data_IF_580550081147
#
_entry.id   IF_580550081147
#
_cell.length_a   1.000
_cell.length_b   1.000
_cell.length_c   1.000
_cell.angle_alpha   90.00
_cell.angle_beta   90.00
_cell.angle_gamma   90.00
#
_symmetry.space_group_name_H-M   'P 1'
#
loop_
_entity.id
_entity.type
_entity.pdbx_description
1 polymer ?
#
# COMPACT_ATOMS: atom_id res chain seq x y z
N UNK A 1 -43.21 -72.53 72.53
CA UNK A 1 -43.61 -71.55 71.81
C UNK A 1 -43.65 -70.37 72.41
N UNK A 2 -43.06 -70.00 72.84
CA UNK A 2 -42.58 -68.18 74.00
C UNK A 2 -41.65 -67.50 72.90
N UNK A 3 -40.62 -68.26 72.38
CA UNK A 3 -39.82 -67.95 71.50
C UNK A 3 -39.71 -67.21 70.10
N UNK A 4 -40.81 -68.41 69.58
CA UNK A 4 -41.29 -68.10 68.12
C UNK A 4 -41.90 -66.40 68.10
N UNK A 5 -42.91 -66.24 69.19
CA UNK A 5 -43.80 -65.25 68.71
C UNK A 5 -42.37 -63.54 69.43
N UNK A 6 -41.75 -63.44 70.03
CA UNK A 6 -40.48 -62.66 70.14
C UNK A 6 -39.48 -62.00 69.08
N UNK A 7 -40.01 -63.66 67.71
CA UNK A 7 -38.86 -62.94 66.71
C UNK A 7 -40.01 -62.20 65.64
N UNK A 8 -41.50 -63.33 65.59
CA UNK A 8 -41.96 -62.11 64.78
C UNK A 8 -42.56 -60.87 65.56
N UNK A 9 -42.22 -60.60 66.27
CA UNK A 9 -42.86 -59.28 67.47
C UNK A 9 -41.65 -58.06 66.72
N UNK A 10 -40.50 -58.58 66.79
CA UNK A 10 -39.44 -57.75 66.21
C UNK A 10 -39.57 -57.51 64.87
N UNK A 11 -39.41 -58.69 64.00
CA UNK A 11 -39.63 -58.62 62.40
C UNK A 11 -40.57 -56.99 62.22
N UNK A 12 -41.68 -57.17 62.64
CA UNK A 12 -43.07 -55.84 62.13
C UNK A 12 -42.41 -54.35 62.90
N UNK A 13 -41.38 -54.28 63.43
CA UNK A 13 -41.13 -53.41 64.10
C UNK A 13 -39.97 -52.73 63.01
N UNK A 14 -39.48 -53.32 61.96
CA UNK A 14 -38.18 -52.99 61.71
C UNK A 14 -38.74 -52.74 59.90
N UNK A 15 -39.69 -52.45 59.43
CA UNK A 15 -40.49 -52.14 58.33
C UNK A 15 -41.77 -50.78 58.38
N UNK A 16 -41.33 -49.83 59.20
CA UNK A 16 -42.43 -48.67 59.63
C UNK A 16 -41.03 -47.39 59.46
N UNK A 17 -40.08 -47.56 58.62
CA UNK A 17 -38.89 -46.33 58.23
C UNK A 17 -38.46 -46.04 57.51
N UNK A 18 -39.24 -45.43 56.44
CA UNK A 18 -38.81 -44.41 55.12
C UNK A 18 -40.23 -43.93 54.68
N UNK A 19 -40.47 -43.07 55.03
CA UNK A 19 -41.17 -42.08 54.78
C UNK A 19 -40.60 -40.92 54.40
N UNK A 20 -39.38 -40.92 53.76
CA UNK A 20 -38.63 -39.59 53.03
C UNK A 20 -39.31 -39.18 52.31
N UNK A 21 -39.93 -37.97 52.95
CA UNK A 21 -40.26 -36.75 51.78
C UNK A 21 -38.99 -36.59 51.21
N UNK A 22 -39.26 -36.32 49.81
CA UNK A 22 -38.14 -35.85 48.65
C UNK A 22 -38.41 -34.32 49.11
N UNK A 23 -37.38 -33.83 49.97
CA UNK A 23 -37.03 -32.49 50.73
C UNK A 23 -36.98 -31.95 48.94
N UNK A 24 -38.06 -31.14 48.25
CA UNK A 24 -37.33 -30.78 47.17
C UNK A 24 -36.38 -29.69 47.46
N UNK A 25 -35.98 -29.71 47.01
CA UNK A 25 -34.50 -28.66 47.51
C UNK A 25 -35.27 -27.52 46.77
N UNK A 26 -35.21 -26.72 47.79
CA UNK A 26 -35.89 -25.06 46.91
C UNK A 26 -34.57 -24.72 46.13
N UNK A 27 -34.77 -24.66 44.79
CA UNK A 27 -33.75 -24.58 43.48
C UNK A 27 -33.42 -23.05 44.09
N UNK A 28 -32.22 -22.66 44.65
CA UNK A 28 -31.48 -21.61 44.78
C UNK A 28 -31.59 -20.53 43.90
N UNK A 29 -32.47 -19.45 44.03
CA UNK A 29 -32.35 -18.44 42.83
C UNK A 29 -31.07 -18.00 43.10
N UNK A 30 -29.89 -17.43 42.11
CA UNK A 30 -28.81 -16.62 42.36
C UNK A 30 -29.25 -15.32 41.27
N UNK A 31 -29.41 -14.21 42.12
CA UNK A 31 -29.26 -13.04 41.82
C UNK A 31 -27.85 -12.62 40.99
N UNK A 32 -28.25 -11.73 39.61
CA UNK A 32 -27.27 -11.79 39.20
C UNK A 32 -27.33 -9.99 38.23
N UNK A 33 -26.75 -9.30 37.64
CA UNK A 33 -26.43 -7.95 36.92
C UNK A 33 -26.48 -8.81 35.47
N UNK A 34 -27.13 -8.43 34.63
CA UNK A 34 -27.31 -8.80 32.89
C UNK A 34 -27.06 -7.08 31.92
N UNK A 35 -26.85 -7.43 30.95
CA UNK A 35 -27.26 -6.85 29.84
C UNK A 35 -27.30 -7.11 28.54
N UNK A 36 -27.96 -6.72 27.78
CA UNK A 36 -28.66 -7.18 26.58
C UNK A 36 -27.83 -7.00 25.33
N UNK A 37 -27.31 -7.84 24.49
CA UNK A 37 -26.78 -7.69 23.42
C UNK A 37 -27.40 -7.12 22.13
N UNK A 38 -26.21 -6.39 22.39
CA UNK A 38 -27.18 -5.42 20.90
C UNK A 38 -25.83 -5.22 19.67
N UNK A 39 -25.69 -4.99 18.51
CA UNK A 39 -24.86 -5.05 17.78
C UNK A 39 -24.28 -3.88 17.89
N UNK A 40 -22.70 -3.50 17.48
CA UNK A 40 -21.95 -2.74 17.30
C UNK A 40 -20.90 -2.14 16.21
N UNK A 41 -21.40 -1.49 15.56
CA UNK A 41 -20.13 -1.73 14.56
C UNK A 41 -18.98 -0.41 14.18
N UNK A 42 -18.32 -1.42 14.07
CA UNK A 42 -16.73 -1.19 14.79
C UNK A 42 -15.71 -0.93 12.77
N UNK A 43 -15.58 -0.17 13.23
CA UNK A 43 -14.07 0.75 12.02
C UNK A 43 -12.86 0.49 12.49
N UNK A 44 -11.85 -0.11 11.86
CA UNK A 44 -10.80 0.17 12.18
C UNK A 44 -9.91 1.07 11.41
N UNK A 45 -9.44 1.93 11.77
CA UNK A 45 -8.25 2.60 11.35
C UNK A 45 -7.34 1.61 11.23
N UNK A 46 -6.68 1.92 9.94
CA UNK A 46 -5.29 1.39 9.69
C UNK A 46 -4.36 2.51 9.19
N UNK A 47 -3.15 2.22 9.98
CA UNK A 47 -2.06 3.27 9.52
C UNK A 47 -0.99 2.85 9.13
N UNK A 48 0.02 3.54 8.05
CA UNK A 48 0.92 2.53 7.65
C UNK A 48 1.77 3.76 7.39
N UNK A 49 3.26 3.35 6.97
CA UNK A 49 3.91 4.48 6.65
C UNK A 49 4.45 4.54 5.24
N UNK A 50 4.76 6.00 4.62
CA UNK A 50 4.48 6.06 3.05
C UNK A 50 5.20 7.20 2.91
N UNK A 51 5.70 7.37 1.51
CA UNK A 51 6.88 8.14 1.10
C UNK A 51 6.05 9.03 0.04
N UNK A 52 6.06 10.46 -0.28
CA UNK A 52 5.57 10.91 -1.37
C UNK A 52 6.69 10.90 -2.15
N UNK A 53 6.20 11.01 -3.60
CA UNK A 53 6.85 10.71 -4.56
C UNK A 53 6.40 11.44 -5.67
N UNK A 54 7.10 12.47 -6.97
CA UNK A 54 6.33 12.70 -7.91
C UNK A 54 5.48 12.05 -8.83
N UNK A 55 4.78 12.40 -9.37
CA UNK A 55 4.18 11.33 -10.37
C UNK A 55 4.53 10.71 -11.69
N UNK A 56 6.33 11.58 -11.56
CA UNK A 56 6.88 11.08 -12.62
C UNK A 56 8.20 11.83 -12.58
N UNK A 57 9.16 10.83 -12.69
CA UNK A 57 10.29 11.13 -12.51
C UNK A 57 11.44 10.58 -13.90
N UNK A 58 12.06 11.64 -14.71
CA UNK A 58 12.79 10.97 -15.72
C UNK A 58 14.50 11.33 -15.11
N UNK A 59 15.18 10.31 -15.55
CA UNK A 59 16.72 10.29 -15.04
C UNK A 59 16.86 10.91 -16.64
N UNK A 60 17.75 11.61 -16.92
CA UNK A 60 18.28 13.16 -18.12
C UNK A 60 19.61 12.51 -18.14
N UNK A 61 20.24 12.06 -19.01
CA UNK A 61 21.92 11.73 -19.39
C UNK A 61 22.03 12.01 -20.76
N UNK A 62 23.85 12.11 -20.86
CA UNK A 62 23.86 12.65 -22.03
C UNK A 62 24.46 11.42 -22.73
N UNK A 63 23.89 11.25 -24.08
CA UNK A 63 23.96 10.32 -25.26
C UNK A 63 25.47 9.96 -25.35
N UNK A 64 26.45 11.09 -25.61
CA UNK A 64 28.13 11.22 -26.10
C UNK A 64 28.40 11.15 -24.57
N UNK A 65 30.01 11.12 -24.72
CA UNK A 65 30.29 10.79 -23.14
C UNK A 65 31.74 12.75 -23.74
N UNK A 66 32.40 12.97 -22.90
CA UNK A 66 32.48 14.48 -23.00
C UNK A 66 33.00 15.05 -21.82
N UNK A 67 33.17 16.00 -21.84
CA UNK A 67 33.82 17.55 -20.90
C UNK A 67 32.27 17.96 -20.94
N UNK A 68 31.76 18.66 -19.98
CA UNK A 68 30.73 19.37 -19.51
C UNK A 68 31.64 20.94 -19.46
N UNK A 69 30.71 21.52 -20.72
CA UNK A 69 30.77 22.69 -20.66
C UNK A 69 30.19 23.58 -19.94
N UNK A 70 29.17 23.77 -20.30
CA UNK A 70 28.22 24.96 -19.75
C UNK A 70 26.55 23.85 -19.09
N UNK A 71 26.48 24.36 -17.86
CA UNK A 71 25.08 23.92 -17.16
C UNK A 71 24.63 25.05 -17.33
N UNK A 72 22.96 25.19 -17.71
CA UNK A 72 22.64 26.21 -17.33
C UNK A 72 21.01 25.91 -16.21
N UNK A 73 21.00 24.93 -15.37
CA UNK A 73 19.84 25.02 -14.83
C UNK A 73 20.93 23.96 -12.95
N UNK A 74 19.80 25.03 -12.03
CA UNK A 74 19.82 24.12 -10.92
C UNK A 74 19.07 23.42 -10.07
N UNK A 75 19.49 22.53 -9.15
CA UNK A 75 17.94 21.84 -8.26
C UNK A 75 17.31 22.80 -8.14
N UNK A 76 16.06 22.40 -8.21
CA UNK A 76 14.68 23.35 -8.06
C UNK A 76 14.21 24.07 -9.33
N UNK A 77 15.01 24.65 -9.86
CA UNK A 77 14.58 24.83 -11.47
C UNK A 77 13.69 24.35 -12.31
N UNK A 78 12.39 25.52 -12.48
CA UNK A 78 11.53 24.88 -13.62
C UNK A 78 12.09 24.87 -14.82
N UNK A 79 11.54 24.27 -15.68
CA UNK A 79 12.17 23.73 -17.15
C UNK A 79 10.97 23.38 -17.80
N UNK A 80 10.43 23.61 -19.09
CA UNK A 80 10.65 23.42 -20.20
C UNK A 80 10.66 22.22 -21.04
N UNK A 81 10.11 21.69 -21.73
CA UNK A 81 10.12 20.52 -22.45
C UNK A 81 11.27 21.42 -23.94
N UNK A 82 12.29 21.03 -24.40
CA UNK A 82 12.90 21.76 -25.14
C UNK A 82 13.64 22.21 -25.03
N UNK A 83 13.64 22.87 -23.61
CA UNK A 83 15.03 23.68 -22.62
C UNK A 83 16.59 23.01 -23.03
N UNK A 84 17.20 23.78 -23.29
CA UNK A 84 18.48 23.05 -22.96
C UNK A 84 19.16 23.62 -21.42
N UNK A 85 19.53 21.99 -20.93
CA UNK A 85 20.14 22.06 -19.33
C UNK A 85 21.64 21.86 -19.18
N UNK A 86 22.00 21.47 -20.38
CA UNK A 86 23.90 21.59 -20.14
C UNK A 86 24.25 21.08 -21.80
N UNK A 87 25.57 21.42 -21.55
CA UNK A 87 25.97 20.97 -23.32
C UNK A 87 27.72 20.52 -23.15
N UNK A 88 28.03 19.33 -23.25
CA UNK A 88 29.54 19.49 -23.39
C UNK A 88 30.72 20.09 -24.68
N UNK A 89 31.55 20.31 -24.17
CA UNK A 89 32.37 20.81 -25.35
C UNK A 89 32.65 19.79 -26.49
N UNK A 90 32.14 20.75 -27.76
CA UNK A 90 31.78 20.58 -29.18
C UNK A 90 33.18 20.47 -29.40
N UNK A 91 34.04 21.14 -29.62
CA UNK A 91 35.38 21.65 -30.28
C UNK A 91 35.58 20.56 -31.15
N UNK A 92 35.77 19.11 -30.73
CA UNK A 92 35.94 18.20 -31.61
C UNK A 92 35.06 17.57 -32.58
N UNK A 93 33.86 17.45 -32.18
CA UNK A 93 32.77 16.84 -32.95
C UNK A 93 32.13 17.50 -34.11
N UNK A 94 32.28 19.13 -33.52
CA UNK A 94 32.24 20.03 -34.70
C UNK A 94 33.11 19.85 -35.99
N UNK A 95 34.11 19.50 -35.35
CA UNK A 95 35.66 19.63 -36.83
C UNK A 95 35.46 18.29 -36.96
N UNK A 96 34.89 17.31 -36.80
CA UNK A 96 34.27 15.84 -37.40
C UNK A 96 33.37 15.98 -38.49
N UNK A 97 32.47 17.04 -37.51
CA UNK A 97 31.03 17.12 -38.83
C UNK A 97 30.85 18.15 -40.10
N UNK A 98 32.26 19.25 -39.86
CA UNK A 98 32.38 19.82 -40.65
C UNK A 98 33.55 19.28 -41.62
N UNK A 99 34.26 18.30 -41.07
CA UNK A 99 35.15 17.63 -42.32
C UNK A 99 34.06 16.69 -42.93
N UNK A 100 33.22 15.83 -42.65
CA UNK A 100 31.98 14.97 -42.56
C UNK A 100 31.26 15.52 -43.81
N UNK A 101 30.75 17.25 -43.63
CA UNK A 101 30.13 17.90 -44.72
C UNK A 101 30.67 18.07 -45.68
N UNK A 102 32.02 18.15 -45.76
CA UNK A 102 32.78 18.94 -46.79
C UNK A 102 32.81 17.85 -47.56
N UNK A 103 32.97 16.44 -47.13
CA UNK A 103 33.51 15.49 -48.20
C UNK A 103 31.89 14.83 -48.65
N UNK A 104 31.17 15.52 -47.96
CA UNK A 104 29.40 15.29 -48.55
C UNK A 104 29.10 16.48 -49.86
N UNK A 105 29.47 17.54 -49.05
CA UNK A 105 29.74 18.58 -50.52
C UNK A 105 30.42 17.95 -51.70
N UNK A 106 31.46 17.51 -51.82
CA UNK A 106 32.45 17.18 -52.67
C UNK A 106 31.79 15.70 -53.39
N UNK A 107 31.43 14.85 -52.99
CA UNK A 107 30.47 13.80 -53.49
C UNK A 107 29.00 14.46 -54.44
N UNK A 108 28.37 15.24 -53.67
CA UNK A 108 27.30 15.79 -54.46
C UNK A 108 28.02 16.55 -55.55
N UNK A 109 28.68 17.07 -55.44
CA UNK A 109 29.62 17.83 -56.83
C UNK A 109 29.91 16.70 -57.82
N UNK A 110 30.39 16.17 -57.62
CA UNK A 110 30.84 14.69 -58.71
C UNK A 110 29.89 13.86 -58.98
N UNK A 111 28.72 13.56 -57.98
CA UNK A 111 27.74 13.01 -58.68
C UNK A 111 26.89 14.26 -59.63
N UNK A 112 26.30 15.42 -59.41
CA UNK A 112 25.44 16.25 -60.51
C UNK A 112 26.18 16.08 -61.83
N UNK A 113 27.77 16.01 -61.82
CA UNK A 113 28.51 16.15 -62.77
C UNK A 113 28.65 14.84 -63.60
N UNK A 114 28.58 13.61 -62.67
CA UNK A 114 28.70 12.46 -63.66
C UNK A 114 27.03 11.86 -64.06
N UNK A 115 26.29 12.29 -63.26
CA UNK A 115 24.90 12.12 -63.79
C UNK A 115 24.50 13.04 -64.94
N UNK A 116 24.91 14.33 -65.52
CA UNK A 116 24.94 14.82 -66.60
C UNK A 116 25.65 13.89 -67.66
N UNK A 117 26.57 13.37 -67.32
CA UNK A 117 27.08 12.22 -68.55
C UNK A 117 26.95 10.95 -68.67
N UNK A 118 26.31 10.17 -67.72
CA UNK A 118 24.96 9.15 -67.72
C UNK A 118 23.94 9.64 -68.45
N UNK A 119 23.14 10.85 -68.20
CA UNK A 119 21.96 10.83 -68.72
C UNK A 119 22.57 11.14 -70.38
N UNK A 120 23.54 11.65 -70.90
CA UNK A 120 24.14 11.43 -72.22
C UNK A 120 24.43 10.09 -72.99
N UNK A 121 24.56 9.28 -72.14
CA UNK A 121 25.32 8.04 -72.48
C UNK A 121 26.47 7.91 -72.63
N UNK A 122 27.07 9.00 -71.87
CA UNK A 122 29.05 8.84 -71.98
C UNK A 122 29.62 8.44 -70.97
N UNK A 123 28.92 7.85 -69.28
CA UNK A 123 29.30 7.40 -68.50
C UNK A 123 28.86 5.85 -68.58
N UNK A 124 29.52 4.64 -68.43
CA UNK A 124 29.87 3.38 -68.26
C UNK A 124 28.85 2.97 -67.03
N UNK A 125 28.25 2.43 -66.98
CA UNK A 125 26.92 1.96 -65.76
C UNK A 125 28.11 1.43 -64.55
N UNK A 126 29.03 1.02 -64.80
CA UNK A 126 29.75 0.35 -63.61
C UNK A 126 30.33 1.90 -62.60
N UNK A 127 30.85 3.13 -63.66
CA UNK A 127 31.33 3.65 -62.76
C UNK A 127 30.09 4.42 -62.24
N UNK A 128 28.52 4.96 -62.72
CA UNK A 128 27.55 5.77 -62.36
C UNK A 128 27.59 4.79 -60.82
N UNK A 129 27.23 3.40 -60.72
CA UNK A 129 27.05 3.10 -59.64
C UNK A 129 28.29 3.51 -58.12
N UNK A 130 29.27 3.41 -58.94
CA UNK A 130 30.20 3.42 -57.74
C UNK A 130 30.55 4.98 -57.28
N UNK A 131 29.81 6.14 -58.25
CA UNK A 131 29.76 7.30 -57.42
C UNK A 131 28.19 7.54 -56.52
N UNK A 132 27.18 6.90 -57.32
CA UNK A 132 26.23 6.77 -56.28
C UNK A 132 26.39 6.11 -54.90
N UNK A 133 27.20 5.29 -54.90
CA UNK A 133 27.50 4.29 -53.62
C UNK A 133 28.48 5.70 -52.82
N UNK A 134 29.56 6.39 -53.41
CA UNK A 134 30.37 7.36 -52.94
C UNK A 134 29.52 8.47 -52.44
N UNK A 135 28.22 8.61 -53.10
CA UNK A 135 27.67 9.99 -52.77
C UNK A 135 26.99 9.14 -51.17
N UNK A 136 25.59 7.93 -51.65
CA UNK A 136 25.60 7.38 -49.93
C UNK A 136 26.23 7.21 -48.77
N UNK A 137 27.59 6.82 -48.85
CA UNK A 137 28.70 6.52 -48.02
C UNK A 137 28.81 8.27 -47.13
N UNK A 138 28.72 8.83 -48.47
CA UNK A 138 29.34 10.21 -48.01
C UNK A 138 28.07 11.12 -47.22
N UNK A 139 26.51 10.73 -47.43
CA UNK A 139 25.63 11.23 -46.72
C UNK A 139 25.35 10.57 -45.55
N UNK A 140 25.51 9.03 -45.27
CA UNK A 140 25.81 8.45 -43.78
C UNK A 140 26.39 8.87 -43.36
N UNK A 141 27.89 9.45 -43.33
CA UNK A 141 28.81 10.24 -42.66
C UNK A 141 28.50 11.00 -41.89
N UNK A 142 28.03 12.25 -43.05
CA UNK A 142 27.61 13.38 -42.58
C UNK A 142 26.17 13.15 -41.23
N UNK A 143 25.36 12.08 -41.94
CA UNK A 143 24.18 12.04 -40.79
C UNK A 143 24.91 11.93 -39.55
N UNK A 144 25.50 10.62 -39.34
CA UNK A 144 26.32 10.10 -38.72
C UNK A 144 27.14 11.37 -37.43
N UNK A 145 28.16 12.17 -38.01
CA UNK A 145 28.86 13.23 -37.43
C UNK A 145 27.49 14.46 -37.01
N UNK A 146 26.68 14.33 -37.76
CA UNK A 146 25.41 15.58 -37.02
C UNK A 146 24.90 15.19 -35.83
N UNK A 147 24.42 13.92 -35.84
CA UNK A 147 23.70 13.06 -34.71
C UNK A 147 24.82 13.47 -33.71
N UNK A 148 26.02 12.90 -33.95
CA UNK A 148 26.95 13.44 -32.09
C UNK A 148 27.12 14.53 -32.00
N UNK A 149 27.39 15.59 -33.02
CA UNK A 149 26.93 17.10 -32.72
C UNK A 149 25.77 17.48 -31.51
N UNK A 150 24.74 16.51 -32.43
CA UNK A 150 23.50 17.17 -31.52
C UNK A 150 23.02 16.35 -30.01
N UNK A 151 23.88 15.28 -29.84
CA UNK A 151 24.24 14.57 -28.29
C UNK A 151 25.20 15.14 -27.30
N UNK A 152 25.70 16.36 -28.40
CA UNK A 152 26.58 17.08 -27.23
C UNK A 152 25.55 18.09 -26.64
N UNK A 153 24.42 18.29 -26.56
CA UNK A 153 23.20 19.24 -26.12
C UNK A 153 22.18 18.44 -25.22
N UNK A 154 21.84 18.54 -23.61
CA UNK A 154 21.15 18.06 -23.15
C UNK A 154 20.24 18.88 -22.97
N UNK A 155 18.46 18.09 -23.38
CA UNK A 155 17.86 18.94 -23.56
C UNK A 155 16.39 18.30 -22.94
N UNK A 156 15.82 18.80 -22.35
CA UNK A 156 14.53 18.12 -20.92
C UNK A 156 13.40 17.78 -22.03
N UNK A 157 13.06 16.84 -21.95
CA UNK A 157 12.00 16.20 -22.90
C UNK A 157 10.97 16.48 -22.33
N UNK A 158 10.25 17.14 -21.05
CA UNK A 158 8.98 17.21 -20.64
C UNK A 158 9.30 17.87 -19.65
N UNK A 159 7.87 19.18 -19.59
CA UNK A 159 8.57 20.19 -18.27
C UNK A 159 8.25 19.43 -17.04
N UNK A 160 9.08 20.11 -16.30
CA UNK A 160 9.22 19.59 -14.65
C UNK A 160 9.87 20.67 -14.56
N UNK A 161 10.24 19.79 -12.94
CA UNK A 161 11.35 20.58 -11.91
C UNK A 161 12.42 19.53 -12.13
N UNK A 162 14.07 20.49 -11.77
CA UNK A 162 15.31 19.80 -11.62
C UNK A 162 14.71 19.14 -10.28
N UNK A 163 15.27 17.42 -10.08
CA UNK A 163 15.25 17.14 -8.29
C UNK A 163 16.36 16.97 -8.07
N UNK A 164 17.83 16.36 -9.01
CA UNK A 164 19.18 16.66 -8.80
C UNK A 164 19.60 16.84 -9.99
N UNK A 165 21.15 17.23 -9.29
CA UNK A 165 22.30 17.40 -10.82
C UNK A 165 23.32 16.61 -9.96
N UNK A 166 23.77 15.93 -10.83
CA UNK A 166 25.31 15.32 -10.80
C UNK A 166 26.14 15.32 -11.69
N UNK A 167 26.42 16.52 -12.34
CA UNK A 167 27.59 17.04 -13.44
C UNK A 167 27.50 18.68 -12.92
N UNK A 168 28.89 19.24 -13.11
CA UNK A 168 29.24 20.42 -13.00
C UNK A 168 29.93 21.02 -14.63
N UNK A 169 30.08 22.19 -14.55
CA UNK A 169 30.97 22.69 -15.19
C UNK A 169 32.59 21.91 -15.33
N UNK A 170 32.97 21.70 -16.63
CA UNK A 170 34.59 21.07 -16.62
C UNK A 170 34.55 19.50 -15.77
N UNK A 171 33.57 18.81 -15.52
CA UNK A 171 33.27 17.82 -15.06
C UNK A 171 33.33 16.64 -16.54
N UNK A 172 33.85 15.30 -16.38
CA UNK A 172 34.02 14.88 -17.55
C UNK A 172 32.57 13.65 -17.14
N UNK A 173 31.77 13.45 -18.55
CA UNK A 173 30.79 12.58 -18.28
C UNK A 173 31.02 11.36 -19.22
N UNK A 174 30.65 10.24 -18.71
CA UNK A 174 30.32 8.78 -19.68
C UNK A 174 29.37 9.03 -20.34
N UNK A 175 29.05 8.02 -21.73
CA UNK A 175 28.01 7.85 -22.08
C UNK A 175 26.76 7.69 -21.16
N UNK A 176 25.23 7.88 -21.26
CA UNK A 176 24.02 7.54 -20.25
C UNK A 176 24.09 7.57 -18.80
N UNK A 177 25.93 8.23 -18.37
CA UNK A 177 25.26 8.51 -16.61
C UNK A 177 25.00 9.51 -16.73
N UNK A 178 24.35 9.09 -15.81
CA UNK A 178 22.79 10.25 -14.81
C UNK A 178 23.64 11.82 -14.98
N UNK A 179 23.03 12.54 -15.03
CA UNK A 179 22.77 14.19 -15.56
C UNK A 179 22.31 15.02 -14.69
N UNK A 180 20.60 14.76 -14.68
CA UNK A 180 19.81 15.27 -13.76
C UNK A 180 18.86 14.00 -13.56
N UNK A 181 18.14 14.43 -12.62
CA UNK A 181 16.86 14.33 -12.46
C UNK A 181 15.49 14.92 -12.64
N UNK A 182 14.79 14.60 -13.50
CA UNK A 182 13.56 15.36 -13.82
C UNK A 182 12.11 15.46 -12.84
N UNK A 183 11.33 16.13 -12.20
CA UNK A 183 10.50 15.40 -11.54
C UNK A 183 8.59 15.91 -11.68
N UNK A 184 8.33 15.90 -12.60
CA UNK A 184 6.90 16.03 -12.44
C UNK A 184 6.13 16.10 -10.94
N UNK A 185 6.28 17.53 -9.84
CA UNK A 185 5.76 17.67 -8.93
C UNK A 185 4.20 18.44 -9.46
N UNK A 186 3.57 18.48 -9.98
CA UNK A 186 2.65 18.92 -10.23
C UNK A 186 1.21 18.18 -9.76
N UNK A 187 1.69 16.81 -9.70
CA UNK A 187 0.74 16.03 -9.26
C UNK A 187 2.09 14.93 -8.62
N UNK A 188 1.63 15.08 -6.95
CA UNK A 188 2.51 14.48 -6.16
C UNK A 188 1.19 12.84 -6.04
N UNK A 189 2.12 11.54 -5.51
CA UNK A 189 1.30 10.18 -5.08
C UNK A 189 2.16 10.12 -3.70
N UNK A 190 1.32 8.66 -3.05
CA UNK A 190 2.03 8.78 -1.94
C UNK A 190 2.38 7.08 -2.41
N UNK A 191 3.56 6.50 -1.95
CA UNK A 191 4.06 5.19 -1.88
C UNK A 191 3.67 4.84 -0.24
N UNK A 192 2.75 3.68 -0.05
CA UNK A 192 2.41 3.55 1.23
C UNK A 192 3.05 1.53 0.99
N UNK A 193 3.87 0.97 2.12
CA UNK A 193 4.17 -0.27 2.12
C UNK A 193 2.97 -0.57 3.26
N UNK A 194 1.99 -2.10 2.47
CA UNK A 194 1.12 -2.38 3.16
C UNK A 194 1.35 -3.60 3.08
N UNK A 195 1.59 -4.38 4.32
CA UNK A 195 1.68 -5.51 4.76
C UNK A 195 0.97 -6.95 4.19
N UNK A 196 1.65 -8.20 3.91
CA UNK A 196 0.99 -9.11 3.00
C UNK A 196 -0.30 -9.40 3.39
N UNK A 197 -0.43 -9.76 4.96
CA UNK A 197 -1.97 -10.15 5.61
C UNK A 197 -3.03 -9.26 5.10
N UNK A 198 -2.96 -7.59 5.08
CA UNK A 198 -3.51 -6.55 4.70
C UNK A 198 -3.61 -6.09 3.68
N UNK A 199 -3.07 -6.92 2.65
CA UNK A 199 -3.16 -6.23 1.02
C UNK A 199 -4.53 -6.33 0.92
N UNK A 200 -5.00 -7.76 0.33
CA UNK A 200 -6.35 -8.06 0.51
C UNK A 200 -7.29 -7.37 0.68
N UNK A 201 -7.50 -6.57 1.64
CA UNK A 201 -8.41 -5.56 1.65
C UNK A 201 -8.22 -3.87 1.65
N UNK A 202 -7.29 -3.25 0.52
CA UNK A 202 -7.27 -2.83 0.32
C UNK A 202 -7.17 -3.02 -1.88
N UNK A 203 -8.30 -2.00 -2.02
CA UNK A 203 -9.30 -1.99 -3.33
C UNK A 203 -8.67 -0.62 -3.74
N UNK A 204 -8.46 -0.82 -5.41
CA UNK A 204 -8.21 0.73 -5.77
C UNK A 204 -9.96 1.63 -6.04
N UNK A 205 -9.52 2.57 -5.82
CA UNK A 205 -10.31 3.54 -5.47
C UNK A 205 -10.76 3.65 -4.13
N UNK A 206 -10.19 3.10 -2.91
CA UNK A 206 -9.98 2.85 -1.50
C UNK A 206 -10.21 4.52 -1.20
N UNK A 207 -10.45 5.61 -0.26
CA UNK A 207 -9.73 6.68 0.22
C UNK A 207 -9.02 6.49 1.86
N UNK A 208 -7.98 7.29 1.88
CA UNK A 208 -7.10 7.20 2.39
C UNK A 208 -6.80 8.74 2.90
N UNK A 209 -6.50 9.06 4.24
CA UNK A 209 -5.87 10.13 4.95
C UNK A 209 -4.58 10.23 5.34
N UNK A 210 -3.90 11.13 4.36
CA UNK A 210 -2.09 11.61 4.67
C UNK A 210 -2.12 12.65 5.65
N UNK A 211 -1.36 12.17 6.49
CA UNK A 211 -0.57 13.30 7.53
C UNK A 211 -0.05 13.22 6.98
N UNK A 212 1.13 14.38 6.92
CA UNK A 212 2.98 14.48 7.20
C UNK A 212 3.03 15.83 8.25
N UNK A 213 3.76 15.07 8.92
CA UNK A 213 4.63 15.57 10.01
C UNK A 213 5.10 16.73 9.36
N UNK A 214 6.19 16.98 8.60
CA UNK A 214 7.34 17.73 7.48
C UNK A 214 6.55 18.87 7.62
N UNK A 215 4.93 18.69 7.07
CA UNK A 215 4.52 20.33 6.68
C UNK A 215 3.32 20.04 8.10
N UNK A 216 3.74 20.31 9.15
CA UNK A 216 3.21 20.20 10.38
C UNK A 216 1.66 19.51 10.85
N UNK A 217 1.92 18.24 10.54
CA UNK A 217 1.09 17.24 10.61
C UNK A 217 -0.13 17.66 9.95
N UNK A 218 0.04 18.41 8.79
CA UNK A 218 -1.16 18.51 8.05
C UNK A 218 -1.94 17.40 7.32
N UNK A 219 -3.13 17.75 6.67
CA UNK A 219 -3.68 16.40 6.95
C UNK A 219 -4.56 16.72 5.08
N UNK A 220 -4.18 15.25 4.59
CA UNK A 220 -4.78 15.56 2.90
C UNK A 220 -5.79 14.21 2.60
N UNK A 221 -6.13 14.69 1.68
CA UNK A 221 -7.00 13.54 1.34
C UNK A 221 -6.19 12.95 -0.06
N UNK A 222 -6.63 11.15 0.02
CA UNK A 222 -5.97 10.79 -1.36
C UNK A 222 -6.52 9.35 -1.39
N UNK A 223 -6.32 9.35 -2.60
CA UNK A 223 -7.18 7.81 -2.94
C UNK A 223 -6.52 6.64 -3.74
N UNK A 224 -6.39 5.36 -3.05
CA UNK A 224 -5.61 4.40 -4.15
C UNK A 224 -6.33 4.34 -5.82
N UNK A 225 -4.68 4.34 -6.24
CA UNK A 225 -4.86 4.30 -8.23
C UNK A 225 -3.92 3.11 -8.55
N UNK A 226 -3.14 2.98 -7.24
CA UNK A 226 -2.55 1.44 -8.04
C UNK A 226 -1.96 0.04 -6.73
N UNK A 227 -2.30 -0.73 -6.83
CA UNK A 227 -1.83 -2.18 -5.87
C UNK A 227 -0.87 -2.93 -6.46
N UNK A 228 -0.16 -2.68 -5.61
CA UNK A 228 1.11 -3.52 -6.47
C UNK A 228 1.00 -4.93 -6.07
N UNK A 229 1.34 -6.25 -7.76
CA UNK A 229 1.38 -7.37 -7.17
C UNK A 229 2.30 -8.33 -6.87
N UNK A 230 3.95 -7.64 -6.70
CA UNK A 230 4.76 -8.31 -6.49
C UNK A 230 5.29 -7.65 -4.90
N UNK A 231 5.75 -8.35 -4.10
CA UNK A 231 6.08 -8.23 -2.35
C UNK A 231 7.77 -7.59 -2.49
N UNK A 232 7.58 -6.97 -1.76
CA UNK A 232 8.85 -6.71 -1.49
C UNK A 232 9.68 -7.91 -0.45
N UNK A 233 10.97 -8.77 -0.95
CA UNK A 233 10.69 -9.77 0.00
C UNK A 233 11.55 -9.86 1.18
N UNK A 234 12.20 -8.07 1.13
CA UNK A 234 12.82 -7.61 2.42
C UNK A 234 12.15 -7.48 3.38
N UNK A 235 10.92 -6.75 3.15
CA UNK A 235 9.75 -6.22 4.14
C UNK A 235 8.36 -6.90 4.33
N UNK A 236 8.37 -8.16 3.39
CA UNK A 236 7.08 -8.75 3.36
C UNK A 236 5.62 -7.96 2.98
N UNK A 237 6.04 -6.85 2.13
CA UNK A 237 4.98 -5.76 2.01
C UNK A 237 4.49 -5.61 0.22
N UNK A 238 3.69 -4.74 0.10
CA UNK A 238 3.08 -4.60 -1.10
C UNK A 238 3.57 -3.02 -1.15
N UNK A 239 3.87 -2.34 -2.36
CA UNK A 239 3.57 -1.06 -2.31
C UNK A 239 2.17 -0.55 -3.11
N UNK A 240 1.03 0.20 -2.08
CA UNK A 240 0.11 1.23 -2.92
C UNK A 240 0.77 2.25 -2.63
N UNK A 241 0.22 2.30 -4.20
CA UNK A 241 0.02 4.28 -4.52
C UNK A 241 -0.98 5.04 -4.70
N UNK A 242 -1.19 5.85 -4.12
CA UNK A 242 -2.56 6.82 -3.81
C UNK A 242 -2.37 8.08 -4.58
N UNK A 243 -3.33 8.95 -4.97
CA UNK A 243 -3.24 9.79 -5.43
C UNK A 243 -3.64 10.94 -4.52
N UNK A 244 -2.69 12.33 -4.31
CA UNK A 244 -3.16 13.39 -3.51
C UNK A 244 -4.55 13.92 -3.85
N UNK A 245 -5.79 14.27 -3.31
CA UNK A 245 -7.00 15.08 -3.76
C UNK A 245 -6.82 16.72 -3.47
N UNK A 246 -6.95 17.60 -3.90
CA UNK A 246 -6.92 18.93 -3.89
C UNK A 246 -5.52 19.82 -3.74
N UNK A 247 -5.19 20.94 -2.91
CA UNK A 247 -4.05 21.49 -2.77
C UNK A 247 -3.15 20.93 -2.06
N UNK A 248 -1.52 20.62 -2.69
CA UNK A 248 -0.93 19.95 -2.43
C UNK A 248 0.61 21.03 -2.31
N UNK A 249 0.34 21.93 -2.59
CA UNK A 249 1.94 22.60 -2.93
C UNK A 249 2.59 22.57 -2.23
N UNK A 250 2.25 22.29 -0.56
CA UNK A 250 3.55 22.50 0.25
C UNK A 250 4.14 20.89 0.58
N UNK A 251 3.62 20.34 -0.32
CA UNK A 251 4.65 18.78 -0.32
C UNK A 251 5.46 18.60 -1.41
N UNK A 252 6.54 17.72 -1.07
CA UNK A 252 7.91 17.32 -1.50
C UNK A 252 8.12 16.06 -1.70
N UNK A 253 8.42 15.90 -2.92
CA UNK A 253 8.70 14.49 -2.76
C UNK A 253 9.93 13.59 -1.97
N UNK A 254 9.90 12.81 -1.25
CA UNK A 254 10.81 12.47 -0.45
C UNK A 254 10.71 12.19 1.06
N UNK A 255 9.22 13.07 1.23
CA UNK A 255 8.73 13.40 2.92
C UNK A 255 7.85 11.98 3.00
N UNK A 256 8.39 11.52 4.27
CA UNK A 256 7.59 10.69 5.02
C UNK A 256 6.24 11.06 5.70
N UNK A 257 5.22 10.16 5.28
CA UNK A 257 3.92 10.51 5.71
C UNK A 257 3.42 8.98 6.51
N UNK A 258 2.02 9.65 7.07
CA UNK A 258 1.13 8.27 7.71
C UNK A 258 0.16 8.47 6.56
N UNK A 259 -0.43 7.34 6.62
CA UNK A 259 -1.75 6.80 5.28
C UNK A 259 -2.58 5.98 6.22
N UNK A 260 -3.46 6.85 6.51
CA UNK A 260 -4.46 6.10 7.04
C UNK A 260 -5.69 5.73 5.79
N UNK A 261 -5.49 4.21 6.59
CA UNK A 261 -7.56 3.84 5.91
C UNK A 261 -8.10 3.24 6.44
N UNK A 262 -9.50 3.60 6.71
CA UNK A 262 -10.65 2.44 7.30
C UNK A 262 -10.31 1.61 6.78
N UNK A 263 -10.87 0.53 7.84
CA UNK A 263 -11.33 -1.38 7.27
C UNK A 263 -12.98 -0.72 7.20
N UNK A 264 -12.84 -1.93 6.18
CA UNK A 264 -14.35 -2.30 6.10
C UNK A 264 -15.24 -2.59 7.92
N UNK A 265 -16.04 -1.90 7.79
CA UNK A 265 -16.69 -1.80 9.13
C UNK A 265 -17.33 -3.17 9.63
N UNK A 266 -16.92 -4.36 11.04
CA UNK A 266 -17.25 -4.92 11.47
C UNK A 266 -18.09 -5.16 12.21
N UNK A 267 -19.43 -5.88 12.56
CA UNK A 267 -20.59 -5.44 13.26
C UNK A 267 -20.04 -7.34 14.20
N UNK A 268 -20.32 -6.35 15.45
CA UNK A 268 -20.17 -7.69 16.64
C UNK A 268 -20.63 -7.16 17.80
N UNK A 269 -20.56 -8.02 18.80
CA UNK A 269 -21.03 -7.68 20.21
C UNK A 269 -19.91 -6.92 21.09
N UNK A 270 -20.26 -6.17 21.63
CA UNK A 270 -19.30 -5.76 22.49
C UNK A 270 -20.20 -6.41 24.65
N UNK A 271 -18.88 -7.09 24.52
CA UNK A 271 -19.22 -7.21 26.15
C UNK A 271 -18.23 -7.21 27.07
N UNK A 272 -18.68 -6.18 28.18
CA UNK A 272 -17.54 -5.82 29.17
C UNK A 272 -16.99 -7.37 29.60
N UNK A 273 -15.38 -6.91 29.48
CA UNK A 273 -14.35 -7.95 30.21
C UNK A 273 -14.94 -8.62 31.65
N UNK A 274 -15.54 -8.19 32.19
CA UNK A 274 -15.40 -8.81 33.15
C UNK A 274 -16.70 -10.05 33.18
N UNK A 275 -17.06 -10.14 32.01
CA UNK A 275 -18.36 -10.69 32.04
C UNK A 275 -17.79 -12.10 31.13
N UNK A 276 -16.98 -12.00 30.48
CA UNK A 276 -16.32 -12.69 30.00
C UNK A 276 -14.83 -13.66 30.75
N UNK A 277 -15.23 -15.11 30.42
CA UNK A 277 -14.08 -16.36 31.24
C UNK A 277 -13.91 -17.34 30.59
N UNK A 278 -12.97 -17.72 31.46
CA UNK A 278 -12.35 -18.78 30.39
C UNK A 278 -12.94 -20.35 30.87
N UNK A 279 -13.61 -20.98 29.94
CA UNK A 279 -14.39 -22.03 30.63
C UNK A 279 -14.00 -23.63 30.30
N UNK A 280 -14.49 -24.11 30.57
CA UNK A 280 -14.14 -25.40 29.39
C UNK A 280 -14.37 -25.63 28.25
N UNK A 281 -13.79 -25.61 27.45
CA UNK A 281 -13.48 -25.63 25.52
C UNK A 281 -13.53 -24.30 25.29
N UNK A 282 -13.16 -23.13 26.18
CA UNK A 282 -12.68 -22.20 25.35
C UNK A 282 -12.41 -20.73 26.15
N UNK A 283 -13.24 -19.65 25.58
CA UNK A 283 -13.66 -18.49 26.20
C UNK A 283 -15.04 -18.38 26.40
N UNK A 284 -15.56 -17.87 27.51
CA UNK A 284 -17.24 -17.90 27.33
C UNK A 284 -17.67 -17.17 28.04
N UNK A 285 -19.28 -16.81 28.21
CA UNK A 285 -20.36 -16.27 28.85
C UNK A 285 -21.08 -16.85 29.13
N UNK A 286 -21.88 -16.49 30.21
CA UNK A 286 -23.41 -16.89 30.89
C UNK A 286 -24.58 -16.12 29.99
N UNK A 287 -25.31 -16.82 28.96
CA UNK A 287 -26.44 -16.12 28.81
C UNK A 287 -27.53 -16.65 29.96
N UNK A 288 -28.52 -15.87 29.89
CA UNK A 288 -29.88 -16.26 30.13
C UNK A 288 -31.04 -16.73 29.45
N UNK A 289 -31.76 -17.71 29.21
CA UNK A 289 -32.22 -18.37 28.85
C UNK A 289 -33.85 -18.58 29.66
N UNK A 290 -35.11 -18.29 29.43
CA UNK A 290 -35.81 -18.69 30.10
C UNK A 290 -35.22 -18.86 31.48
N UNK A 291 -34.77 -17.51 32.02
CA UNK A 291 -34.96 -17.27 33.52
C UNK A 291 -33.92 -18.32 34.51
N UNK A 292 -33.11 -18.91 33.16
CA UNK A 292 -31.90 -20.06 33.53
C UNK A 292 -30.50 -19.58 32.98
N UNK A 293 -29.10 -19.97 33.56
CA UNK A 293 -28.01 -19.75 33.31
C UNK A 293 -27.73 -20.62 31.96
N UNK A 294 -27.41 -20.49 31.30
CA UNK A 294 -26.57 -21.43 30.38
C UNK A 294 -25.33 -21.25 29.77
N UNK A 295 -24.04 -21.87 29.85
CA UNK A 295 -23.03 -21.31 29.46
C UNK A 295 -22.89 -21.30 27.90
N UNK A 296 -22.17 -20.58 27.37
CA UNK A 296 -21.99 -20.24 25.85
C UNK A 296 -20.43 -19.98 25.82
N UNK A 297 -20.19 -20.81 24.96
CA UNK A 297 -18.71 -21.07 24.40
C UNK A 297 -18.85 -19.06 23.43
N UNK A 298 -17.70 -18.13 23.12
CA UNK A 298 -17.72 -17.25 22.20
C UNK A 298 -16.91 -17.13 21.18
N UNK A 299 -17.00 -16.60 20.87
CA UNK A 299 -15.00 -16.75 19.75
C UNK A 299 -15.18 -15.12 19.47
N UNK A 300 -13.83 -14.72 20.27
CA UNK A 300 -13.68 -13.00 20.22
C UNK A 300 -11.76 -13.31 19.86
N UNK A 301 -11.96 -12.12 18.91
CA UNK A 301 -10.56 -11.84 18.80
C UNK A 301 -9.98 -10.72 18.58
N UNK A 302 -10.83 -10.02 19.32
CA UNK A 302 -10.44 -8.39 19.65
C UNK A 302 -10.87 -7.84 21.22
N UNK A 303 -9.44 -7.41 21.82
CA UNK A 303 -10.16 -6.42 22.51
C UNK A 303 -10.34 -4.83 22.44
N UNK A 304 -11.33 -3.83 23.02
CA UNK A 304 -12.04 -2.72 22.52
C UNK A 304 -11.78 -1.71 24.11
N UNK A 305 -12.44 -0.43 23.78
CA UNK A 305 -12.47 0.16 24.85
C UNK A 305 -13.68 -0.29 26.03
N UNK A 306 -14.63 -0.47 25.47
CA UNK A 306 -15.61 -0.87 26.40
C UNK A 306 -15.59 -2.29 26.57
N UNK A 307 -14.85 -3.65 26.05
CA UNK A 307 -15.09 -4.40 26.74
C UNK A 307 -14.05 -5.32 25.44
N UNK A 308 -14.70 -6.78 25.25
CA UNK A 308 -14.71 -7.67 24.29
C UNK A 308 -15.10 -8.08 23.33
N UNK A 309 -14.80 -7.58 21.88
CA UNK A 309 -15.78 -7.68 20.91
C UNK A 309 -15.96 -9.35 20.54
N UNK A 310 -17.04 -9.80 20.32
CA UNK A 310 -17.68 -11.10 20.27
C UNK A 310 -18.48 -11.07 18.63
N UNK A 311 -17.45 -11.78 18.32
CA UNK A 311 -17.94 -12.32 16.81
C UNK A 311 -18.86 -13.55 16.36
N UNK A 312 -18.67 -14.13 17.67
CA UNK A 312 -19.53 -15.51 17.18
C UNK A 312 -19.82 -15.60 18.64
N UNK A 313 -20.87 -16.38 18.77
CA UNK A 313 -21.55 -17.18 20.08
C UNK A 313 -22.88 -16.29 20.81
N UNK A 314 -23.34 -15.20 20.35
CA UNK A 314 -24.37 -14.44 21.08
C UNK A 314 -24.93 -13.88 19.50
N UNK A 315 -26.11 -13.82 20.05
CA UNK A 315 -27.45 -13.38 19.15
C UNK A 315 -27.62 -11.75 19.47
N UNK A 316 -28.31 -10.95 18.60
CA UNK A 316 -28.87 -9.68 18.85
C UNK A 316 -30.37 -10.14 20.18
N UNK A 317 -30.19 -9.35 21.06
CA UNK A 317 -31.22 -9.42 22.22
C UNK A 317 -31.23 -10.63 23.03
N UNK A 318 -29.79 -11.38 22.91
CA UNK A 318 -29.19 -12.05 24.00
C UNK A 318 -29.08 -11.60 25.50
N UNK A 319 -29.55 -12.04 26.64
CA UNK A 319 -29.42 -11.74 27.80
C UNK A 319 -28.07 -12.37 28.99
N UNK A 320 -27.07 -11.49 28.37
CA UNK A 320 -25.71 -11.80 29.21
C UNK A 320 -25.50 -11.19 30.62
N UNK A 321 -25.16 -11.85 31.60
CA UNK A 321 -24.75 -11.90 32.85
C UNK A 321 -23.32 -11.12 32.83
N UNK A 322 -23.64 -9.91 33.14
CA UNK A 322 -22.41 -9.45 33.41
C UNK A 322 -21.93 -9.34 35.35
N UNK A 323 -22.56 -9.72 35.87
CA UNK A 323 -22.04 -9.68 37.38
C UNK A 323 -22.57 -11.03 38.60
N UNK A 324 -22.06 -11.29 38.82
CA UNK A 324 -22.72 -12.45 40.03
C UNK A 324 -22.64 -14.05 39.76
N UNK A 325 -21.39 -13.96 38.93
CA UNK A 325 -21.38 -15.41 37.60
C UNK A 325 -21.04 -16.52 38.79
N UNK A 326 -19.96 -15.99 39.56
CA UNK A 326 -19.46 -16.70 40.37
C UNK A 326 -20.18 -17.80 40.93
N UNK A 327 -21.12 -17.85 41.13
CA UNK A 327 -21.97 -18.50 41.87
C UNK A 327 -22.43 -19.62 40.98
N UNK A 328 -22.92 -19.40 39.63
CA UNK A 328 -23.67 -20.13 38.44
C UNK A 328 -22.67 -21.53 38.24
N UNK A 329 -24.09 -22.28 37.91
CA UNK A 329 -23.47 -23.26 37.34
C UNK A 329 -24.92 -23.65 36.15
N UNK A 330 -24.34 -24.50 35.43
CA UNK A 330 -25.42 -25.18 34.19
C UNK A 330 -27.01 -24.92 34.59
N UNK A 331 -27.65 -24.40 34.28
CA UNK A 331 -29.27 -24.67 34.15
C UNK A 331 -29.38 -23.98 35.45
N UNK A 332 -28.82 -22.98 36.73
CA UNK A 332 -29.20 -22.45 37.72
C UNK A 332 -30.55 -21.27 37.53
N UNK A 333 -31.29 -21.39 37.91
CA UNK A 333 -32.53 -20.22 38.35
C UNK A 333 -31.43 -19.10 38.70
N UNK A 334 -32.47 -17.87 37.56
CA UNK A 334 -31.62 -17.00 38.12
C UNK A 334 -32.31 -15.70 37.88
N UNK A 335 -32.47 -14.73 38.81
CA UNK A 335 -33.35 -13.38 39.01
C UNK A 335 -32.39 -12.19 38.38
N UNK A 336 -32.37 -11.64 37.65
CA UNK A 336 -32.10 -10.09 37.08
C UNK A 336 -32.09 -8.81 37.78
N UNK A 337 -31.14 -8.56 38.94
CA UNK A 337 -30.85 -7.46 40.19
C UNK A 337 -30.77 -6.16 39.04
N UNK A 338 -30.41 -6.11 38.03
CA UNK A 338 -29.80 -4.96 37.44
C UNK A 338 -29.70 -5.19 35.93
N UNK A 339 -30.81 -4.67 35.15
CA UNK A 339 -30.13 -4.54 33.48
C UNK A 339 -29.11 -3.05 33.14
N UNK A 340 -28.10 -3.65 32.88
CA UNK A 340 -27.83 -2.26 31.86
C UNK A 340 -27.68 -2.25 30.74
N UNK A 341 -27.68 -1.15 30.17
CA UNK A 341 -28.35 -1.20 28.98
C UNK A 341 -26.62 -0.90 27.91
#
# INVERSE_FOLDING_TARGET
>A
MKRLTYILILATILLSGCNDKEKVAEERVISVNAMVADTETFGEKRTYVGTIEASEAITLSFEAGGNVKDVFVKVGDNVHAGQLLARLDKTSVQSSYDAAKSTLEQAEDGYRRAKQLHDNGSLPEVKWVEIQTKLAQAQSMEKISKEALQHCDLYSPASGVIGSRTIEPGSNVSPLQQAFKLMNIRQLKVRASIPENEISKINIGKKAIVTVPAADDEVFEAEVIERGIEANILSHSYDVKCIFKGDHSKLLPGMVCKVTMDEPENTGYVVPSRAVQTMQGGIGIWKIENGRAKRCIITSNKYVADGVLVTDGIAKGDTIVTEGYQKLYDNAKVEINKMTE
#
